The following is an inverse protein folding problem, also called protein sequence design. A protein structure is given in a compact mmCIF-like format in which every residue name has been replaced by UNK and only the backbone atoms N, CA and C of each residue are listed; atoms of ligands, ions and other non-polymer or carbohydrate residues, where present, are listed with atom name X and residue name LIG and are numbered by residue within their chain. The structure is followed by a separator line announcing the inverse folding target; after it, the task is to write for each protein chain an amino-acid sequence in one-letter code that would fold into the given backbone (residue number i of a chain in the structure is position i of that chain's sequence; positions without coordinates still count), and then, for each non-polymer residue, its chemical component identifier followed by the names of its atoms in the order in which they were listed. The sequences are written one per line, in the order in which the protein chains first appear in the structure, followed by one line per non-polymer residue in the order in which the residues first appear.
data_IF_605627421008
#
_entry.id   IF_605627421008
#
_cell.length_a   1.000
_cell.length_b   1.000
_cell.length_c   1.000
_cell.angle_alpha   90.00
_cell.angle_beta   90.00
_cell.angle_gamma   90.00
#
_symmetry.space_group_name_H-M   'P 1'
#
loop_
_entity.id
_entity.type
_entity.pdbx_description
1 polymer ?
#
# COMPACT_ATOMS: atom_id res chain seq x y z
N UNK A 1 2.43 0.39 8.07
CA UNK A 1 2.83 1.13 9.10
C UNK A 1 2.93 2.78 8.49
N UNK A 2 2.39 4.00 9.30
CA UNK A 2 2.56 5.33 8.52
C UNK A 2 3.24 6.04 9.68
N UNK A 3 4.46 6.90 9.10
CA UNK A 3 5.32 7.68 9.52
C UNK A 3 5.11 9.16 9.18
N UNK A 4 5.00 9.89 10.32
CA UNK A 4 5.47 11.50 9.73
C UNK A 4 6.46 11.76 9.24
N UNK A 5 6.94 12.45 7.82
CA UNK A 5 8.03 12.58 7.35
C UNK A 5 8.71 14.02 7.92
N UNK A 6 8.00 15.06 9.06
CA UNK A 6 8.76 16.15 9.03
C UNK A 6 9.04 15.66 10.68
N UNK A 7 9.13 14.05 11.35
CA UNK A 7 9.53 13.83 12.64
C UNK A 7 11.20 13.70 12.20
N UNK A 8 11.89 14.71 13.49
CA UNK A 8 12.86 14.19 13.54
C UNK A 8 13.68 12.98 14.14
N UNK A 9 13.16 12.66 15.17
CA UNK A 9 13.34 11.44 15.48
C UNK A 9 11.53 10.05 15.39
N UNK A 10 12.12 9.09 14.94
CA UNK A 10 11.45 7.91 14.81
C UNK A 10 11.68 6.95 16.33
N UNK A 11 12.09 7.06 16.99
CA UNK A 11 12.72 6.67 18.10
C UNK A 11 11.51 5.22 18.27
N UNK A 12 10.31 5.84 18.96
CA UNK A 12 9.81 4.91 19.19
C UNK A 12 9.02 3.57 18.33
N UNK A 13 8.87 4.44 16.88
CA UNK A 13 7.81 3.20 16.33
C UNK A 13 9.27 2.24 15.61
N UNK A 14 10.45 2.97 15.88
CA UNK A 14 11.29 1.70 15.02
C UNK A 14 11.81 0.78 16.20
N UNK A 15 11.75 1.20 17.86
CA UNK A 15 11.60 0.33 18.55
C UNK A 15 9.99 -0.47 18.76
N UNK A 16 8.87 0.08 18.02
CA UNK A 16 7.81 -0.87 18.61
C UNK A 16 8.02 -1.56 17.21
N UNK A 17 8.43 -1.12 15.91
CA UNK A 17 8.79 -2.09 14.68
C UNK A 17 9.51 -3.05 15.18
N UNK A 18 10.43 -3.31 15.79
CA UNK A 18 11.42 -4.12 15.67
C UNK A 18 11.17 -5.04 16.86
N UNK A 19 10.50 -4.68 18.07
CA UNK A 19 9.85 -5.41 19.07
C UNK A 19 8.73 -5.99 19.13
N UNK A 20 8.10 -5.75 18.05
CA UNK A 20 6.38 -5.76 18.07
C UNK A 20 6.00 -6.44 16.50
N UNK A 21 6.50 -5.27 15.87
CA UNK A 21 5.84 -6.05 14.06
C UNK A 21 6.44 -6.80 13.27
N UNK A 22 8.10 -6.54 13.66
CA UNK A 22 8.62 -7.37 13.29
C UNK A 22 8.69 -8.90 13.86
N UNK A 23 8.84 -9.21 14.73
CA UNK A 23 8.87 -10.24 15.53
C UNK A 23 7.29 -11.06 14.83
N UNK A 24 6.20 -10.39 15.09
CA UNK A 24 4.98 -10.79 14.88
C UNK A 24 4.70 -11.09 12.60
N UNK A 25 5.39 -11.00 11.96
CA UNK A 25 5.55 -10.69 10.60
C UNK A 25 5.60 -12.37 10.25
N UNK A 26 4.75 -13.17 9.75
CA UNK A 26 5.47 -14.13 9.51
C UNK A 26 6.33 -14.21 8.05
N UNK A 27 6.86 -15.52 7.69
CA UNK A 27 7.88 -14.68 7.01
C UNK A 27 7.72 -14.67 5.43
N UNK A 28 7.94 -13.77 5.02
CA UNK A 28 7.21 -13.81 3.29
C UNK A 28 6.00 -13.18 3.67
N UNK A 29 5.39 -12.18 4.72
CA UNK A 29 4.62 -11.06 4.44
C UNK A 29 5.35 -9.80 4.09
N UNK A 30 4.45 -8.92 2.91
CA UNK A 30 5.24 -7.51 2.72
C UNK A 30 4.77 -6.97 3.60
N UNK A 31 5.83 -5.84 4.22
CA UNK A 31 5.66 -5.01 5.00
C UNK A 31 6.20 -4.12 3.97
N UNK A 32 5.15 -2.46 4.13
CA UNK A 32 5.33 -1.21 3.52
C UNK A 32 4.95 0.14 4.62
N UNK A 33 6.35 0.52 4.15
CA UNK A 33 6.65 1.65 5.29
C UNK A 33 5.67 2.87 4.47
N UNK A 34 5.26 3.92 5.19
CA UNK A 34 4.25 4.44 4.25
C UNK A 34 4.80 6.24 4.92
N UNK A 35 6.05 6.84 4.78
CA UNK A 35 6.41 7.99 5.00
C UNK A 35 5.51 9.32 4.63
N UNK A 36 4.63 9.52 5.11
CA UNK A 36 3.41 10.95 4.85
C UNK A 36 3.81 12.18 5.54
N UNK A 37 3.22 13.19 4.91
CA UNK A 37 3.23 14.51 4.82
C UNK A 37 4.99 14.95 4.54
N UNK A 38 5.28 14.28 2.93
CA UNK A 38 6.46 15.33 2.78
C UNK A 38 6.68 16.19 2.35
N UNK A 39 5.32 16.89 2.16
CA UNK A 39 5.43 18.31 1.52
C UNK A 39 6.04 19.04 2.85
N UNK A 40 6.05 18.84 4.02
CA UNK A 40 6.76 19.61 5.04
C UNK A 40 8.10 19.07 5.30
N UNK A 41 8.99 18.24 4.55
CA UNK A 41 10.30 18.17 4.93
C UNK A 41 10.57 19.38 4.64
N UNK A 42 12.14 19.57 4.88
CA UNK A 42 13.14 20.73 4.63
C UNK A 42 12.74 20.99 3.59
N UNK A 43 13.00 22.84 2.99
CA UNK A 43 12.27 23.10 1.49
C UNK A 43 11.10 23.61 1.39
N UNK A 44 10.63 23.24 2.23
CA UNK A 44 8.53 22.67 2.08
C UNK A 44 7.74 24.34 1.27
N UNK A 45 9.19 25.21 1.48
CA UNK A 45 8.53 26.49 0.10
C UNK A 45 8.71 26.00 -1.05
N UNK A 46 9.39 25.22 -1.18
CA UNK A 46 9.61 24.69 -3.05
C UNK A 46 8.60 23.69 -3.29
N UNK A 47 7.50 23.15 -2.54
CA UNK A 47 6.26 22.72 -3.11
C UNK A 47 5.47 23.65 -3.97
N UNK A 48 5.50 22.62 -4.85
CA UNK A 48 4.83 22.99 -6.00
C UNK A 48 3.30 22.93 -5.74
N UNK A 49 2.41 23.64 -5.02
CA UNK A 49 0.70 24.01 -4.63
C UNK A 49 -0.04 23.12 -5.97
N UNK A 50 0.45 23.66 -7.12
CA UNK A 50 -0.39 23.79 -8.49
C UNK A 50 -0.92 22.23 -8.84
N UNK A 51 0.90 21.99 -9.06
CA UNK A 51 1.17 20.61 -9.42
C UNK A 51 1.58 19.37 -8.65
N UNK A 52 1.26 19.75 -6.97
CA UNK A 52 1.47 19.10 -5.86
C UNK A 52 2.65 17.73 -6.28
N UNK A 53 3.74 18.61 -5.84
CA UNK A 53 5.40 18.32 -6.03
C UNK A 53 5.96 18.81 -5.98
N UNK A 54 6.92 18.44 -5.20
CA UNK A 54 8.34 18.92 -4.47
C UNK A 54 9.14 19.66 -5.51
N UNK A 55 9.49 20.68 -4.62
CA UNK A 55 10.76 21.52 -5.77
C UNK A 55 11.86 20.28 -5.66
N UNK A 56 13.41 20.92 -6.40
CA UNK A 56 14.36 20.09 -6.50
C UNK A 56 14.86 19.84 -5.25
N UNK A 57 15.08 20.94 -4.04
CA UNK A 57 16.10 20.84 -3.26
C UNK A 57 15.13 19.95 -1.99
N UNK A 58 13.74 20.10 -2.08
CA UNK A 58 12.85 19.26 -1.24
C UNK A 58 12.94 17.95 -1.22
N UNK A 59 12.40 17.12 -3.13
CA UNK A 59 12.99 15.82 -3.30
C UNK A 59 13.98 15.41 -2.90
N UNK A 60 15.51 15.70 -3.00
CA UNK A 60 16.91 15.39 -2.04
C UNK A 60 16.14 14.88 -0.96
N UNK A 61 15.77 16.14 -0.23
CA UNK A 61 15.63 15.95 1.06
C UNK A 61 14.58 14.75 1.55
N UNK A 62 13.72 14.63 0.61
CA UNK A 62 12.70 13.39 0.93
C UNK A 62 13.69 11.86 0.79
N UNK A 63 14.06 12.20 -0.55
CA UNK A 63 14.95 10.51 -0.89
C UNK A 63 16.00 10.42 0.17
N UNK A 64 16.60 10.77 0.47
CA UNK A 64 17.60 11.06 1.78
C UNK A 64 17.30 10.70 2.80
N UNK A 65 15.71 11.17 3.17
CA UNK A 65 14.83 10.94 4.33
C UNK A 65 14.66 9.32 4.26
N UNK A 66 13.94 8.97 3.41
CA UNK A 66 13.58 7.59 2.69
C UNK A 66 14.98 6.53 3.12
N UNK A 67 16.07 7.18 2.54
CA UNK A 67 17.21 5.95 2.91
C UNK A 67 17.37 5.70 4.32
N UNK A 68 17.43 6.54 5.16
CA UNK A 68 17.45 6.81 6.21
C UNK A 68 16.53 6.26 7.46
N UNK A 69 15.09 5.97 6.56
CA UNK A 69 14.11 5.58 7.02
C UNK A 69 14.57 4.22 6.96
N UNK A 70 14.61 3.86 5.85
CA UNK A 70 14.69 2.56 5.29
C UNK A 70 16.02 1.17 5.92
N UNK A 71 17.10 2.29 6.48
CA UNK A 71 18.11 1.25 7.62
C UNK A 71 17.66 1.30 8.65
N UNK A 72 17.20 2.43 9.32
CA UNK A 72 16.10 2.11 11.03
C UNK A 72 15.83 0.74 10.91
N UNK A 73 14.75 0.82 9.83
CA UNK A 73 13.72 -0.23 9.62
C UNK A 73 14.22 -1.69 9.14
N UNK A 74 15.20 -1.38 9.00
CA UNK A 74 16.30 -2.45 8.38
C UNK A 74 15.11 -3.55 7.40
N UNK A 75 14.71 -2.47 6.47
CA UNK A 75 13.88 -2.89 5.38
C UNK A 75 14.49 -1.94 3.63
N UNK A 76 13.52 -3.01 2.82
CA UNK A 76 14.60 -2.53 1.43
C UNK A 76 13.73 -1.16 0.96
N UNK A 77 14.57 -0.10 0.42
CA UNK A 77 14.27 1.07 0.13
C UNK A 77 12.68 1.22 -0.57
N UNK A 78 12.47 0.25 -1.28
CA UNK A 78 11.39 -0.06 -2.20
C UNK A 78 10.09 -0.70 -1.36
N UNK A 79 10.18 -0.61 -0.16
CA UNK A 79 9.43 -0.85 0.42
C UNK A 79 9.02 -0.01 1.79
N UNK A 80 9.71 1.22 1.54
CA UNK A 80 9.49 3.11 1.77
C UNK A 80 8.70 3.86 0.91
N UNK A 81 7.52 4.18 1.18
CA UNK A 81 6.61 5.11 -0.04
C UNK A 81 6.58 6.50 0.40
N UNK A 82 7.09 7.14 0.25
CA UNK A 82 6.83 8.66 0.42
C UNK A 82 5.96 9.45 0.01
N UNK A 83 4.71 10.00 0.40
CA UNK A 83 3.13 10.39 0.21
C UNK A 83 3.01 11.66 1.15
N UNK A 84 2.58 12.51 0.11
CA UNK A 84 1.60 13.36 0.92
C UNK A 84 0.17 13.50 1.00
N UNK A 85 -0.30 13.03 1.60
CA UNK A 85 -2.16 12.69 1.47
C UNK A 85 -2.91 13.95 1.67
N UNK A 86 -2.34 15.07 2.17
CA UNK A 86 -2.95 15.96 2.03
C UNK A 86 -2.50 16.93 0.87
N UNK A 87 -1.88 16.83 0.01
CA UNK A 87 -1.55 17.17 -1.22
C UNK A 87 -1.13 16.03 -2.51
N UNK A 88 -2.09 14.87 -2.04
CA UNK A 88 -2.36 14.11 -2.82
C UNK A 88 -1.15 13.38 -3.62
N UNK A 89 0.01 14.00 -3.26
CA UNK A 89 1.54 13.50 -3.53
C UNK A 89 1.21 11.62 -3.71
N UNK A 90 2.05 11.86 -4.24
CA UNK A 90 2.58 10.16 -4.85
C UNK A 90 1.41 8.60 -4.19
N UNK A 91 -0.03 9.38 -4.17
CA UNK A 91 -0.41 7.88 -3.80
C UNK A 91 -1.01 6.86 -4.91
N UNK A 92 -1.05 7.32 -5.87
CA UNK A 92 -0.77 6.40 -7.13
C UNK A 92 -0.45 5.33 -7.06
N UNK A 93 1.39 5.80 -6.85
CA UNK A 93 2.33 4.76 -6.17
C UNK A 93 2.03 4.08 -5.32
N UNK A 94 1.46 4.41 -4.39
CA UNK A 94 1.23 3.87 -2.94
C UNK A 94 0.50 2.79 -2.90
N UNK A 95 -0.89 2.87 -3.97
CA UNK A 95 -1.68 2.03 -4.64
C UNK A 95 -0.80 1.13 -4.90
N UNK A 96 -0.28 1.44 -5.99
CA UNK A 96 0.58 0.00 -6.87
C UNK A 96 1.08 -0.81 -6.14
N UNK A 97 1.96 0.05 -4.95
CA UNK A 97 2.90 -0.62 -3.89
C UNK A 97 2.00 -1.82 -3.44
N UNK A 98 0.82 -1.28 -2.88
CA UNK A 98 -0.22 -1.97 -1.87
C UNK A 98 -0.48 -3.47 -3.04
N UNK A 99 -1.19 -3.02 -4.23
CA UNK A 99 -1.87 -3.82 -5.05
C UNK A 99 -0.92 -5.21 -5.83
N UNK A 100 0.35 -4.84 -5.67
CA UNK A 100 1.00 -5.80 -6.10
C UNK A 100 2.04 -6.85 -4.87
N UNK A 101 2.06 -6.03 -3.80
CA UNK A 101 1.84 -6.88 -2.23
C UNK A 101 1.04 -7.53 -2.14
N UNK A 102 -0.53 -7.19 -2.52
CA UNK A 102 -1.70 -8.16 -1.87
C UNK A 102 -1.75 -9.65 -2.09
N UNK A 103 -1.78 -10.82 -1.63
CA UNK A 103 -2.54 -11.92 -2.44
C UNK A 103 -3.50 -11.70 -3.68
N UNK A 104 -3.50 -12.73 -4.01
CA UNK A 104 -4.44 -12.25 -5.90
C UNK A 104 -6.12 -12.15 -5.04
N UNK A 105 -6.30 -12.88 -4.35
CA UNK A 105 -7.53 -12.66 -3.84
C UNK A 105 -8.19 -11.54 -3.29
N UNK A 106 -7.40 -10.48 -2.79
CA UNK A 106 -7.51 -9.72 -2.07
C UNK A 106 -7.51 -8.44 -2.66
N UNK A 107 -6.71 -8.55 -4.19
CA UNK A 107 -6.61 -7.40 -5.16
C UNK A 107 -7.61 -6.88 -5.33
N UNK A 108 -8.50 -7.36 -5.99
CA UNK A 108 -9.81 -6.72 -6.42
C UNK A 108 -10.36 -5.76 -5.52
N UNK A 109 -10.68 -6.90 -4.32
CA UNK A 109 -11.63 -5.69 -3.13
C UNK A 109 -10.73 -4.75 -2.36
N UNK A 110 -9.69 -4.28 -2.62
CA UNK A 110 -8.66 -3.63 -2.42
C UNK A 110 -8.92 -2.54 -3.08
N UNK A 111 -8.20 -3.05 -4.51
CA UNK A 111 -8.61 -1.90 -5.81
C UNK A 111 -9.90 -1.23 -5.73
N UNK A 112 -11.21 -2.24 -5.58
CA UNK A 112 -12.30 -1.62 -5.78
C UNK A 112 -12.67 0.05 -4.55
N UNK A 113 -12.12 -0.52 -3.45
CA UNK A 113 -12.17 0.26 -2.42
C UNK A 113 -11.36 2.09 -2.74
N UNK A 114 -10.29 1.85 -3.70
CA UNK A 114 -9.19 3.16 -4.07
C UNK A 114 -10.09 3.85 -4.74
N UNK A 115 -10.43 5.23 -3.98
CA UNK A 115 -10.69 6.36 -5.33
C UNK A 115 -10.28 6.16 -6.17
N UNK A 116 -10.63 6.55 -7.05
CA UNK A 116 -10.85 6.21 -8.92
C UNK A 116 -9.17 7.24 -9.12
N UNK A 117 -9.45 8.27 -8.82
CA UNK A 117 -8.05 9.64 -8.98
C UNK A 117 -7.53 9.01 -8.63
N UNK A 118 -6.28 7.56 -7.83
CA UNK A 118 -5.54 7.38 -7.20
C UNK A 118 -5.32 5.49 -7.70
N UNK A 119 -6.11 5.27 -8.72
CA UNK A 119 -5.97 3.94 -9.56
C UNK A 119 -5.00 4.13 -10.65
N UNK A 120 -3.89 3.31 -11.18
CA UNK A 120 -3.54 3.66 -12.45
C UNK A 120 -4.19 2.12 -13.04
N UNK A 121 -3.74 2.20 -14.57
CA UNK A 121 -4.27 1.58 -15.47
C UNK A 121 -3.53 0.25 -15.37
N UNK A 122 -2.29 0.01 -14.44
CA UNK A 122 -1.50 -0.85 -14.21
C UNK A 122 -1.52 -1.72 -13.28
N UNK A 123 -1.78 -1.21 -12.05
CA UNK A 123 -2.35 -1.80 -10.78
C UNK A 123 -3.74 -2.41 -11.14
N UNK A 124 -4.72 -1.43 -12.17
CA UNK A 124 -6.26 -2.47 -12.46
C UNK A 124 -5.98 -3.44 -13.44
N UNK A 125 -4.91 -3.72 -14.24
CA UNK A 125 -4.60 -5.29 -15.24
C UNK A 125 -4.00 -5.99 -13.67
N UNK A 126 -3.05 -6.00 -13.20
CA UNK A 126 -2.77 -6.70 -11.82
C UNK A 126 -3.21 -7.10 -11.25
N UNK A 127 -4.92 -6.25 -10.41
CA UNK A 127 -5.75 -6.46 -9.46
C UNK A 127 -6.57 -7.83 -10.92
N UNK A 128 -6.92 -7.43 -11.80
CA UNK A 128 -7.96 -8.62 -12.65
C UNK A 128 -7.44 -9.27 -12.54
N UNK A 129 -5.59 -9.89 -13.52
CA UNK A 129 -5.17 -10.73 -13.54
C UNK A 129 -5.03 -11.75 -12.54
N UNK A 130 -4.78 -11.26 -11.12
CA UNK A 130 -4.26 -11.96 -9.90
C UNK A 130 -5.74 -12.56 -9.53
N UNK A 131 -6.60 -11.94 -9.97
CA UNK A 131 -8.57 -12.51 -9.38
C UNK A 131 -8.88 -13.44 -10.08
N UNK A 132 -8.27 -13.30 -11.70
CA UNK A 132 -8.58 -14.63 -12.27
C UNK A 132 -7.93 -15.95 -12.55
N UNK A 133 -6.64 -15.52 -12.15
CA UNK A 133 -5.72 -16.59 -11.17
C UNK A 133 -6.69 -17.36 -10.43
N UNK A 134 -6.65 -16.37 -9.55
CA UNK A 134 -6.76 -17.02 -7.75
C UNK A 134 -9.03 -17.88 -8.27
N UNK A 135 -9.40 -17.06 -8.80
CA UNK A 135 -10.71 -17.95 -9.58
C UNK A 135 -10.56 -19.35 -10.31
N UNK A 136 -9.43 -19.28 -11.31
CA UNK A 136 -9.29 -20.48 -11.46
C UNK A 136 -8.63 -21.21 -11.00
N UNK A 137 -7.82 -21.27 -10.09
CA UNK A 137 -7.62 -22.33 -8.89
C UNK A 137 -8.33 -22.37 -8.23
N UNK A 138 -9.45 -21.85 -7.54
CA UNK A 138 -10.95 -22.31 -6.94
C UNK A 138 -11.92 -23.30 -7.67
N UNK A 139 -11.92 -22.74 -9.10
CA UNK A 139 -12.74 -23.35 -9.96
C UNK A 139 -12.14 -24.87 -10.44
N UNK A 140 -10.76 -24.83 -10.45
CA UNK A 140 -10.29 -26.18 -10.49
C UNK A 140 -10.50 -27.13 -9.82
N UNK A 141 -10.81 -26.70 -8.05
CA UNK A 141 -10.48 -27.69 -6.58
C UNK A 141 -12.15 -28.57 -6.88
N UNK A 142 -13.20 -26.93 -8.05
CA UNK A 142 -14.53 -27.69 -7.33
C UNK A 142 -15.17 -28.42 -8.89
N UNK A 143 -14.19 -29.54 -9.49
CA UNK A 143 -14.77 -29.65 -10.62
C UNK A 143 -16.01 -30.75 -10.15
N UNK A 144 -17.01 -30.41 -10.19
CA UNK A 144 -18.32 -31.06 -10.99
C UNK A 144 -19.83 -29.97 -10.47
N UNK A 145 -19.53 -28.64 -10.26
CA UNK A 145 -20.39 -28.02 -9.65
C UNK A 145 -20.88 -26.72 -10.57
N UNK A 146 -22.02 -26.20 -10.71
CA UNK A 146 -22.55 -25.11 -12.00
C UNK A 146 -21.63 -23.73 -11.36
N UNK A 147 -20.49 -23.75 -12.58
CA UNK A 147 -19.44 -22.92 -12.26
C UNK A 147 -19.76 -21.05 -11.93
N UNK A 148 -20.89 -20.86 -12.73
CA UNK A 148 -21.42 -20.08 -12.57
C UNK A 148 -22.37 -19.14 -11.14
N UNK A 149 -22.80 -20.04 -10.30
CA UNK A 149 -23.27 -20.18 -8.79
C UNK A 149 -21.59 -20.22 -7.77
N UNK A 150 -20.38 -20.68 -8.45
CA UNK A 150 -19.41 -20.98 -7.42
C UNK A 150 -18.58 -19.65 -7.77
N UNK A 151 -18.32 -18.95 -9.00
CA UNK A 151 -17.81 -17.54 -8.79
C UNK A 151 -18.74 -16.32 -8.51
N UNK A 152 -20.34 -16.57 -8.60
CA UNK A 152 -20.90 -15.63 -7.52
C UNK A 152 -20.60 -15.67 -5.87
N UNK A 153 -20.58 -16.83 -5.61
CA UNK A 153 -19.91 -16.88 -4.17
C UNK A 153 -19.15 -16.60 -3.52
N UNK A 154 -17.26 -16.70 -4.33
CA UNK A 154 -16.65 -16.71 -4.12
C UNK A 154 -16.45 -15.02 -4.13
N UNK A 155 -16.83 -14.30 -5.22
CA UNK A 155 -16.53 -12.37 -5.38
C UNK A 155 -17.84 -12.55 -4.47
N UNK A 156 -18.41 -12.65 -3.87
CA UNK A 156 -20.18 -12.25 -2.60
C UNK A 156 -18.70 -12.20 -1.82
N UNK A 157 -18.11 -13.58 -0.90
CA UNK A 157 -17.47 -13.85 -0.21
C UNK A 157 -16.01 -12.50 0.38
N UNK A 158 -15.15 -12.83 -0.71
CA UNK A 158 -14.11 -11.94 -0.70
C UNK A 158 -14.40 -10.36 -0.86
N UNK A 159 -15.55 -9.77 -1.31
CA UNK A 159 -16.28 -8.72 -0.85
C UNK A 159 -16.68 -8.04 0.43
N UNK A 160 -17.35 -9.41 0.96
CA UNK A 160 -18.16 -9.29 2.48
C UNK A 160 -16.84 -9.24 3.39
N UNK A 161 -15.82 -9.99 3.31
CA UNK A 161 -14.85 -10.38 4.40
C UNK A 161 -13.87 -9.15 4.09
N UNK A 162 -13.75 -8.28 2.99
CA UNK A 162 -12.99 -7.40 3.21
C UNK A 162 -13.45 -6.47 3.33
N UNK A 163 -14.65 -5.42 3.36
CA UNK A 163 -15.08 -4.75 3.91
C UNK A 163 -15.48 -4.69 5.68
N UNK A 164 -15.94 -6.07 6.04
CA UNK A 164 -15.85 -6.24 7.25
C UNK A 164 -14.36 -6.16 8.27
N UNK A 165 -13.41 -6.16 7.90
CA UNK A 165 -12.05 -6.20 8.11
C UNK A 165 -11.45 -4.83 8.38
N UNK A 166 -11.66 -3.99 6.53
CA UNK A 166 -11.58 -2.88 6.30
C UNK A 166 -11.96 -1.48 7.61
N UNK A 167 -13.23 -1.65 7.82
CA UNK A 167 -14.51 -0.82 8.71
C UNK A 167 -14.05 -1.56 10.38
N UNK A 168 -13.12 -2.78 10.47
CA UNK A 168 -13.15 -2.56 12.04
C UNK A 168 -11.83 -1.92 12.92
N UNK A 169 -11.03 -1.33 11.99
CA UNK A 169 -10.24 -0.61 12.84
C UNK A 169 -10.47 1.32 12.57
N UNK A 170 -11.80 1.28 11.95
CA UNK A 170 -11.76 3.18 12.81
C UNK A 170 -12.97 3.14 13.46
#
# INVERSE_FOLDING_TARGET
VGLKADDKAFRSDEEFYHNVVKVHLADGKPFILVLNQVDKVEHFREWNVKDCQPGRQQQANIAAKRKVVAEKFDIALAAVVPVSAAERYNLVTLVETITYALPKEKKIPFFSAVKEENRSQQAKEDAKQGFFEALGEKIGEVVGGNPGKAIGNVIGKMVDGFAKNLFSWW
#
